data_IF_087216372388
#
_entry.id   IF_087216372388
#
_cell.length_a   1.000
_cell.length_b   1.000
_cell.length_c   1.000
_cell.angle_alpha   90.00
_cell.angle_beta   90.00
_cell.angle_gamma   90.00
#
_symmetry.space_group_name_H-M   'P 1'
#
loop_
_entity.id
_entity.type
_entity.pdbx_description
1 polymer ?
#
# COMPACT_ATOMS: atom_id res chain seq x y z
N UNK A 1 23.62 10.62 65.20
CA UNK A 1 23.12 9.68 65.50
C UNK A 1 23.39 8.15 65.39
N UNK A 2 24.61 7.87 65.18
CA UNK A 2 24.54 6.09 65.66
C UNK A 2 24.01 4.80 64.93
N UNK A 3 24.85 4.25 63.82
CA UNK A 3 26.07 3.62 64.43
C UNK A 3 26.09 2.48 63.08
N UNK A 4 27.22 2.18 62.38
CA UNK A 4 27.85 1.44 62.17
C UNK A 4 28.12 -0.33 62.51
N UNK A 5 28.35 -1.07 61.56
CA UNK A 5 29.15 -1.99 61.65
C UNK A 5 29.18 -3.13 60.80
N UNK A 6 30.55 -3.21 59.41
CA UNK A 6 31.84 -4.27 59.51
C UNK A 6 30.94 -5.03 59.91
N UNK A 7 31.56 -6.33 59.29
CA UNK A 7 32.92 -7.44 58.91
C UNK A 7 32.97 -8.53 58.48
N UNK A 8 33.52 -8.70 57.52
CA UNK A 8 34.45 -9.97 57.10
C UNK A 8 34.01 -10.96 56.03
N UNK A 9 34.71 -11.85 55.04
CA UNK A 9 35.73 -12.34 54.73
C UNK A 9 35.82 -13.31 55.30
N UNK A 10 36.13 -14.42 54.31
CA UNK A 10 36.97 -15.47 54.27
C UNK A 10 36.79 -16.35 52.95
N UNK A 11 38.05 -16.52 52.63
CA UNK A 11 38.15 -17.08 51.71
C UNK A 11 38.68 -18.92 51.56
N UNK A 12 38.47 -19.68 50.40
CA UNK A 12 39.50 -20.64 50.11
C UNK A 12 38.71 -21.42 49.15
N UNK A 13 40.16 -21.26 48.11
CA UNK A 13 41.26 -22.19 47.48
C UNK A 13 40.47 -23.81 47.27
N UNK A 14 40.70 -24.08 46.08
CA UNK A 14 40.35 -25.35 45.62
C UNK A 14 41.06 -25.61 44.14
N UNK A 15 42.10 -25.59 44.02
CA UNK A 15 42.41 -26.39 42.64
C UNK A 15 42.29 -27.70 41.94
N UNK A 16 41.72 -27.67 40.87
CA UNK A 16 42.06 -29.02 40.39
C UNK A 16 42.06 -28.57 38.47
N UNK A 17 43.09 -29.02 38.29
CA UNK A 17 43.61 -29.11 37.16
C UNK A 17 42.96 -30.42 35.72
N UNK A 18 42.31 -30.85 35.01
CA UNK A 18 41.84 -31.75 34.26
C UNK A 18 42.35 -30.99 32.70
N UNK A 19 42.86 -31.16 32.30
CA UNK A 19 43.54 -30.77 30.72
C UNK A 19 42.91 -32.23 29.79
N UNK A 20 41.50 -31.83 29.29
CA UNK A 20 41.50 -32.96 27.82
C UNK A 20 41.84 -31.93 26.95
N UNK A 21 42.79 -32.46 25.97
CA UNK A 21 43.33 -31.65 24.41
C UNK A 21 42.59 -32.63 23.41
N UNK A 22 41.16 -31.36 23.13
CA UNK A 22 40.40 -31.97 21.94
C UNK A 22 40.87 -31.39 21.23
N UNK A 23 41.57 -31.96 19.61
CA UNK A 23 42.16 -31.27 18.31
C UNK A 23 41.22 -30.91 17.57
N UNK A 24 40.68 -29.78 17.59
CA UNK A 24 39.70 -29.42 16.51
C UNK A 24 40.01 -28.82 14.75
N UNK A 25 40.13 -29.63 13.92
CA UNK A 25 40.14 -29.09 12.96
C UNK A 25 40.12 -27.72 12.68
N UNK A 26 40.51 -26.87 12.39
CA UNK A 26 40.54 -25.98 11.25
C UNK A 26 39.66 -25.95 10.33
N UNK A 27 38.72 -26.02 9.60
CA UNK A 27 38.47 -25.85 8.54
C UNK A 27 38.11 -24.60 7.95
N UNK A 28 39.16 -24.19 7.36
CA UNK A 28 38.89 -22.55 6.76
C UNK A 28 37.49 -22.38 6.06
N UNK A 29 37.05 -21.46 6.72
CA UNK A 29 36.05 -20.85 6.17
C UNK A 29 36.30 -19.98 4.93
N UNK A 30 36.30 -20.00 4.06
CA UNK A 30 36.14 -18.94 2.51
C UNK A 30 35.08 -18.31 3.28
N UNK A 31 35.93 -16.71 3.17
CA UNK A 31 34.01 -16.03 3.21
C UNK A 31 33.57 -15.95 1.84
N UNK A 32 32.29 -16.75 1.64
CA UNK A 32 31.39 -16.91 0.57
C UNK A 32 31.07 -15.43 0.42
N UNK A 33 31.09 -14.18 -0.60
CA UNK A 33 30.32 -13.12 -0.75
C UNK A 33 28.98 -14.01 -1.02
N UNK A 34 28.09 -14.06 -0.24
CA UNK A 34 26.87 -13.88 -0.31
C UNK A 34 26.61 -12.05 -0.57
N UNK A 35 26.30 -11.90 -1.82
CA UNK A 35 26.14 -10.65 -2.02
C UNK A 35 24.51 -11.10 -1.79
N UNK A 36 23.76 -10.45 -0.33
CA UNK A 36 22.41 -10.58 0.02
C UNK A 36 22.01 -9.66 -1.23
N UNK A 37 21.21 -10.82 -2.16
CA UNK A 37 20.50 -10.27 -2.94
C UNK A 37 18.92 -10.26 -1.91
N UNK A 38 18.70 -9.07 -1.62
CA UNK A 38 17.13 -8.20 -1.02
C UNK A 38 16.24 -8.87 -2.47
N UNK A 39 16.06 -10.32 -2.13
CA UNK A 39 14.98 -11.05 -3.05
C UNK A 39 13.52 -9.46 -2.95
N UNK A 40 12.99 -8.58 -3.85
CA UNK A 40 12.09 -8.23 -3.57
C UNK A 40 10.46 -9.48 -3.39
N UNK A 41 10.58 -9.27 -1.89
CA UNK A 41 9.06 -9.91 -1.91
C UNK A 41 8.10 -9.74 -2.34
N UNK A 42 7.86 -10.14 -3.91
CA UNK A 42 6.74 -10.25 -5.21
C UNK A 42 5.17 -10.92 -4.24
N UNK A 43 4.95 -9.53 -3.39
CA UNK A 43 3.49 -10.18 -3.08
C UNK A 43 2.40 -10.23 -4.36
N UNK A 44 2.04 -11.68 -4.14
CA UNK A 44 0.87 -12.28 -5.32
C UNK A 44 -0.02 -11.10 -5.69
N UNK A 45 -0.28 -11.12 -6.85
CA UNK A 45 -1.30 -10.55 -7.65
C UNK A 45 -3.05 -11.22 -6.48
N UNK A 46 -3.49 -10.03 -6.33
CA UNK A 46 -4.93 -10.26 -5.71
C UNK A 46 -5.86 -9.90 -6.53
N UNK A 47 -6.93 -10.47 -6.69
CA UNK A 47 -7.99 -10.47 -7.27
C UNK A 47 -9.45 -9.94 -6.35
N UNK A 48 -9.88 -8.73 -6.44
CA UNK A 48 -10.82 -7.96 -6.22
C UNK A 48 -12.14 -8.50 -6.93
N UNK A 49 -13.39 -8.95 -5.92
CA UNK A 49 -14.46 -8.62 -6.88
C UNK A 49 -15.40 -7.58 -6.41
N UNK A 50 -16.10 -6.94 -7.04
CA UNK A 50 -17.55 -6.24 -6.54
C UNK A 50 -18.32 -6.54 -6.89
N UNK A 51 -19.14 -7.41 -5.95
CA UNK A 51 -20.24 -8.10 -6.54
C UNK A 51 -21.64 -7.14 -7.19
N UNK A 52 -21.91 -7.56 -8.46
CA UNK A 52 -23.51 -6.91 -8.37
C UNK A 52 -24.63 -6.67 -7.53
N UNK A 53 -24.93 -5.06 -7.02
CA UNK A 53 -25.85 -4.54 -6.64
C UNK A 53 -24.67 -3.87 -4.99
N UNK A 54 -23.51 -3.95 -5.10
CA UNK A 54 -22.53 -3.75 -4.01
C UNK A 54 -21.85 -2.17 -4.14
N UNK A 55 -21.05 -1.94 -3.33
CA UNK A 55 -20.58 -0.51 -3.65
C UNK A 55 -18.72 -1.14 -3.42
N UNK A 56 -18.64 -2.06 -2.71
CA UNK A 56 -17.47 -2.68 -1.77
C UNK A 56 -17.04 -3.90 -2.68
N UNK A 57 -15.46 -4.03 -2.54
CA UNK A 57 -15.04 -5.49 -3.11
C UNK A 57 -15.23 -6.43 -2.05
N UNK A 58 -15.00 -7.45 -2.31
CA UNK A 58 -14.96 -8.83 -1.30
C UNK A 58 -13.67 -8.68 -0.66
N UNK A 59 -12.90 -7.98 -0.47
CA UNK A 59 -11.72 -7.65 0.20
C UNK A 59 -11.22 -6.16 0.51
N UNK A 60 -11.62 -5.90 1.53
CA UNK A 60 -11.51 -4.26 2.28
C UNK A 60 -11.31 -4.63 3.66
N UNK A 61 -10.12 -5.66 4.08
CA UNK A 61 -10.41 -5.32 5.32
C UNK A 61 -9.52 -3.82 5.94
N UNK A 62 -9.39 -3.86 7.41
CA UNK A 62 -8.56 -2.86 7.63
C UNK A 62 -7.45 -2.92 7.83
N UNK A 63 -6.53 -1.95 6.97
CA UNK A 63 -4.82 -2.04 7.14
C UNK A 63 -4.39 -0.82 7.69
N UNK A 64 -3.88 -0.50 8.58
CA UNK A 64 -2.71 0.58 8.94
C UNK A 64 -1.94 1.06 8.01
N UNK A 65 -1.54 2.08 7.57
CA UNK A 65 -0.13 2.49 6.34
C UNK A 65 0.62 3.36 6.89
N UNK A 66 1.86 3.53 6.81
CA UNK A 66 2.94 4.87 6.77
C UNK A 66 3.83 4.26 5.78
N UNK A 67 4.08 5.18 4.68
CA UNK A 67 4.40 5.13 3.41
C UNK A 67 5.03 6.75 3.02
N UNK A 68 5.90 6.64 2.13
CA UNK A 68 6.49 7.65 1.14
C UNK A 68 5.74 7.31 -0.38
N UNK A 69 5.37 6.05 -0.11
CA UNK A 69 5.24 5.73 -1.97
C UNK A 69 3.93 4.66 -1.80
N UNK A 70 3.23 4.56 -2.17
CA UNK A 70 2.08 3.61 -2.84
C UNK A 70 2.74 2.54 -4.00
N UNK A 71 3.07 1.89 -4.47
CA UNK A 71 3.04 1.73 -5.68
C UNK A 71 2.60 -0.05 -5.80
N UNK A 72 1.50 -0.16 -7.24
CA UNK A 72 1.29 -1.18 -7.58
C UNK A 72 0.84 -2.02 -9.29
N UNK A 73 0.96 -3.02 -9.69
CA UNK A 73 0.13 -2.93 -10.84
C UNK A 73 -1.33 -3.33 -10.97
N UNK A 74 -1.99 -2.80 -11.57
CA UNK A 74 -3.30 -3.07 -11.78
C UNK A 74 -4.01 -3.62 -13.23
N UNK A 75 -4.58 -4.57 -13.42
CA UNK A 75 -5.30 -5.13 -14.87
C UNK A 75 -6.79 -5.28 -14.38
N UNK A 76 -7.74 -4.53 -15.15
CA UNK A 76 -9.21 -4.48 -15.83
C UNK A 76 -9.76 -5.22 -16.80
N UNK A 77 -10.50 -6.46 -16.74
CA UNK A 77 -10.79 -7.20 -17.85
C UNK A 77 -12.20 -6.29 -18.39
N UNK A 78 -12.65 -7.35 -18.74
CA UNK A 78 -14.06 -6.77 -19.60
C UNK A 78 -14.81 -6.48 -18.67
N UNK A 79 -15.10 -6.78 -17.11
CA UNK A 79 -16.22 -6.81 -16.41
C UNK A 79 -16.21 -5.08 -16.22
N UNK A 80 -15.12 -4.06 -16.44
CA UNK A 80 -15.11 -3.41 -16.41
C UNK A 80 -15.62 -2.15 -17.26
N UNK A 81 -16.46 -2.39 -18.50
CA UNK A 81 -17.04 -1.84 -19.24
C UNK A 81 -18.55 -2.18 -19.05
N UNK A 82 -19.15 -0.92 -18.40
CA UNK A 82 -20.57 -1.10 -17.63
C UNK A 82 -21.58 -0.03 -18.23
N UNK A 83 -22.70 -0.14 -18.24
CA UNK A 83 -23.37 1.32 -18.29
C UNK A 83 -24.66 1.26 -16.51
N UNK A 84 -24.74 2.90 -16.07
CA UNK A 84 -25.35 3.31 -15.80
C UNK A 84 -26.41 2.98 -15.38
N UNK A 85 -27.79 3.41 -14.76
CA UNK A 85 -29.16 3.19 -15.01
C UNK A 85 -29.78 4.48 -15.33
N UNK A 86 -29.00 5.42 -14.52
CA UNK A 86 -28.93 6.94 -15.21
C UNK A 86 -27.88 7.00 -15.33
N UNK A 87 -28.52 7.91 -16.85
CA UNK A 87 -26.81 8.34 -17.59
C UNK A 87 -26.29 9.51 -17.31
N UNK A 88 -26.80 10.05 -16.48
CA UNK A 88 -25.83 11.15 -15.32
C UNK A 88 -24.87 10.78 -14.97
N UNK A 89 -25.15 9.09 -14.47
CA UNK A 89 -24.34 8.24 -12.93
C UNK A 89 -23.15 8.18 -14.16
N UNK A 90 -23.13 8.00 -15.26
CA UNK A 90 -22.10 7.34 -15.96
C UNK A 90 -20.80 7.95 -16.04
N UNK A 91 -20.63 9.58 -15.71
CA UNK A 91 -19.60 10.17 -15.63
C UNK A 91 -18.50 9.83 -13.92
N UNK A 92 -20.06 9.23 -13.27
CA UNK A 92 -19.25 8.82 -11.94
C UNK A 92 -17.83 8.31 -11.81
N UNK A 93 -16.91 8.94 -10.40
CA UNK A 93 -15.56 8.00 -10.75
C UNK A 93 -15.66 6.77 -9.50
N UNK A 94 -16.02 5.92 -9.89
CA UNK A 94 -15.43 4.39 -9.25
C UNK A 94 -13.90 4.58 -8.32
N UNK A 95 -13.63 3.68 -7.36
CA UNK A 95 -12.62 4.29 -6.40
C UNK A 95 -11.51 3.31 -7.01
N UNK A 96 -10.33 3.20 -6.88
CA UNK A 96 -9.51 2.09 -7.17
C UNK A 96 -8.39 1.23 -6.38
N UNK A 97 -7.52 1.85 -5.85
CA UNK A 97 -6.58 1.66 -4.87
C UNK A 97 -5.51 2.86 -3.87
N UNK A 98 -5.44 3.31 -2.24
CA UNK A 98 -4.65 4.00 -2.38
C UNK A 98 -5.05 4.06 -0.84
N UNK A 99 -5.07 5.40 0.02
CA UNK A 99 -5.10 5.45 1.28
C UNK A 99 -5.58 6.82 1.70
N UNK A 100 -6.16 6.67 2.95
CA UNK A 100 -6.99 7.82 3.84
C UNK A 100 -5.38 8.33 4.49
N UNK A 101 -4.75 9.65 4.88
CA UNK A 101 -3.88 10.35 4.74
C UNK A 101 -4.22 11.40 6.05
N UNK A 102 -3.11 11.80 6.58
CA UNK A 102 -2.92 13.15 7.34
C UNK A 102 -3.84 12.83 9.00
N UNK A 103 -3.36 11.13 8.83
CA UNK A 103 -4.08 10.51 10.37
C UNK A 103 -5.61 10.49 10.20
N UNK A 104 -6.28 10.93 9.43
CA UNK A 104 -7.65 11.40 8.86
C UNK A 104 -8.54 10.04 8.25
N UNK A 105 -10.01 10.32 8.25
CA UNK A 105 -10.60 9.92 7.89
C UNK A 105 -10.39 10.23 6.60
N UNK A 106 -10.96 9.33 5.18
CA UNK A 106 -10.79 9.27 3.69
C UNK A 106 -11.83 10.36 3.39
N UNK A 107 -12.77 10.47 4.05
CA UNK A 107 -13.55 11.59 2.92
C UNK A 107 -13.31 13.16 3.81
N UNK A 108 -11.91 12.95 4.86
CA UNK A 108 -10.97 14.51 5.04
C UNK A 108 -9.95 14.62 4.14
N UNK A 109 -9.34 13.42 4.25
CA UNK A 109 -7.97 13.60 3.40
C UNK A 109 -7.84 12.31 2.87
N UNK A 110 -7.38 12.14 1.66
CA UNK A 110 -6.85 10.79 1.06
C UNK A 110 -6.25 11.01 -0.46
N UNK A 111 -5.08 9.83 -0.83
CA UNK A 111 -4.98 9.76 -2.07
C UNK A 111 -5.61 8.52 -2.68
N UNK A 112 -6.23 8.67 -3.80
CA UNK A 112 -6.53 7.79 -4.26
C UNK A 112 -6.52 7.50 -6.04
N UNK A 113 -6.05 6.30 -6.57
CA UNK A 113 -6.62 5.92 -8.25
C UNK A 113 -8.22 5.89 -8.21
N UNK A 114 -8.71 7.14 -9.47
CA UNK A 114 -10.33 6.72 -9.43
C UNK A 114 -10.12 5.78 -11.16
N UNK A 115 -11.65 5.05 -10.98
CA UNK A 115 -11.68 4.89 -12.93
C UNK A 115 -13.12 5.12 -13.20
N UNK A 116 -13.44 4.89 -14.50
CA UNK A 116 -14.87 4.60 -14.86
C UNK A 116 -14.45 4.51 -16.26
N UNK A 117 -15.69 3.79 -16.95
CA UNK A 117 -16.03 3.91 -18.28
C UNK A 117 -16.52 4.72 -18.65
N UNK A 118 -15.87 5.88 -19.06
CA UNK A 118 -16.64 6.77 -19.77
C UNK A 118 -16.25 7.02 -21.49
N UNK A 119 -17.35 7.37 -22.11
CA UNK A 119 -17.17 7.64 -23.39
C UNK A 119 -16.27 6.50 -23.90
N UNK A 120 -16.64 5.35 -24.25
CA UNK A 120 -15.73 4.53 -24.73
C UNK A 120 -14.68 3.99 -24.23
N UNK A 121 -14.03 4.30 -23.07
CA UNK A 121 -12.99 4.11 -22.37
C UNK A 121 -12.35 3.94 -21.17
N UNK A 122 -11.87 3.11 -20.68
CA UNK A 122 -11.37 3.21 -19.34
C UNK A 122 -10.90 4.04 -18.95
N UNK A 123 -11.28 5.35 -18.08
CA UNK A 123 -10.49 6.39 -17.78
C UNK A 123 -9.68 6.16 -16.38
N UNK A 124 -8.13 6.20 -15.87
CA UNK A 124 -7.84 6.43 -14.93
C UNK A 124 -7.53 8.07 -14.25
N UNK A 125 -7.92 7.88 -13.16
CA UNK A 125 -7.81 8.94 -12.59
C UNK A 125 -7.04 9.57 -10.90
N UNK A 126 -6.57 10.89 -11.36
CA UNK A 126 -6.10 10.86 -9.85
C UNK A 126 -7.36 11.37 -8.97
N UNK A 127 -7.99 11.01 -7.80
CA UNK A 127 -8.78 11.47 -6.90
C UNK A 127 -8.42 11.56 -5.52
N UNK A 128 -8.38 12.51 -4.93
CA UNK A 128 -7.75 12.99 -3.28
C UNK A 128 -9.46 13.65 -2.90
N UNK A 129 -9.22 13.70 -1.46
CA UNK A 129 -9.71 14.65 -0.97
C UNK A 129 -8.76 15.18 0.38
N UNK A 130 -9.46 16.88 0.01
CA UNK A 130 -8.39 17.27 0.70
C UNK A 130 -9.47 18.79 1.44
N UNK A 131 -8.97 18.59 2.87
CA UNK A 131 -9.82 19.14 3.86
C UNK A 131 -11.12 18.99 3.61
N UNK A 132 -12.09 17.88 3.28
CA UNK A 132 -13.30 17.40 3.17
C UNK A 132 -13.86 17.97 1.87
N UNK A 133 -12.69 18.10 0.51
CA UNK A 133 -13.11 18.79 -0.58
C UNK A 133 -12.99 17.69 -1.51
N UNK A 134 -13.59 16.73 -2.17
CA UNK A 134 -12.69 15.72 -3.61
C UNK A 134 -12.31 16.42 -4.80
N UNK A 135 -11.84 16.25 -5.35
CA UNK A 135 -11.31 16.65 -6.33
C UNK A 135 -10.33 15.30 -6.96
N UNK A 136 -10.78 15.34 -8.95
CA UNK A 136 -9.91 14.83 -9.55
C UNK A 136 -9.34 15.03 -10.76
N UNK A 137 -8.51 14.68 -11.33
CA UNK A 137 -7.94 14.65 -12.56
C UNK A 137 -7.93 13.80 -13.46
N UNK A 138 -7.86 13.83 -14.48
CA UNK A 138 -7.56 12.82 -15.73
C UNK A 138 -6.09 12.14 -15.85
N UNK A 139 -5.89 11.14 -15.99
CA UNK A 139 -4.00 10.74 -15.90
C UNK A 139 -4.33 10.57 -17.31
N UNK A 140 -5.17 9.33 -17.66
CA UNK A 140 -4.71 8.65 -19.06
C UNK A 140 -5.93 7.70 -19.06
N UNK A 141 -6.22 6.79 -20.16
CA UNK A 141 -6.69 5.73 -20.55
C UNK A 141 -6.16 4.20 -20.73
N UNK A 142 -6.83 3.46 -20.11
CA UNK A 142 -5.90 2.02 -19.60
C UNK A 142 -6.94 0.91 -20.50
N UNK A 143 -6.00 0.64 -21.62
CA UNK A 143 -7.08 -0.09 -22.46
C UNK A 143 -7.36 -1.54 -21.53
N UNK A 144 -9.04 -1.83 -21.93
CA UNK A 144 -9.04 -3.54 -21.36
C UNK A 144 -8.22 -4.83 -21.60
N UNK A 145 -7.81 -5.27 -20.20
CA UNK A 145 -6.69 -6.75 -20.17
C UNK A 145 -5.42 -5.89 -20.35
N UNK A 146 -4.63 -5.02 -20.24
CA UNK A 146 -3.64 -4.27 -20.07
C UNK A 146 -3.54 -3.91 -18.55
N UNK A 147 -2.07 -4.58 -18.39
CA UNK A 147 -1.48 -3.79 -16.94
C UNK A 147 -1.09 -2.35 -17.00
N UNK A 148 -1.12 -1.99 -16.01
CA UNK A 148 -0.48 -0.58 -15.86
C UNK A 148 0.38 -0.73 -14.61
N UNK A 149 1.17 0.23 -14.25
CA UNK A 149 2.32 0.60 -12.98
C UNK A 149 1.55 1.69 -12.33
N UNK A 150 0.92 1.67 -11.55
CA UNK A 150 -0.25 2.90 -10.88
C UNK A 150 1.52 3.27 -9.50
N UNK A 151 0.90 4.62 -9.26
CA UNK A 151 2.34 4.80 -8.37
C UNK A 151 1.65 6.27 -7.78
N UNK A 152 1.18 6.05 -5.83
CA UNK A 152 0.95 7.54 -5.44
C UNK A 152 2.51 7.81 -4.30
N UNK A 153 3.04 8.72 -4.89
CA UNK A 153 4.29 9.46 -4.22
C UNK A 153 3.68 10.49 -2.91
N UNK A 154 4.05 10.31 -2.37
CA UNK A 154 3.78 11.55 -0.78
C UNK A 154 4.89 11.92 -0.66
N UNK A 155 5.30 13.80 -0.95
CA UNK A 155 6.20 14.23 -0.90
C UNK A 155 5.65 16.23 -0.79
N UNK A 156 6.61 16.44 0.07
CA UNK A 156 5.78 17.53 1.24
C UNK A 156 4.15 17.57 0.84
N UNK A 157 3.77 18.87 0.91
CA UNK A 157 2.03 19.23 0.71
C UNK A 157 1.43 18.60 -0.99
N UNK A 158 1.74 17.61 -1.07
CA UNK A 158 2.05 16.81 -2.93
C UNK A 158 1.69 15.63 -2.55
N UNK A 159 0.54 15.40 -3.43
CA UNK A 159 0.63 13.74 -4.04
C UNK A 159 0.82 13.71 -5.74
N UNK A 160 1.38 12.94 -5.78
CA UNK A 160 2.02 12.74 -7.37
C UNK A 160 1.17 11.23 -7.70
N UNK A 161 0.78 11.26 -8.29
CA UNK A 161 0.30 10.29 -9.06
C UNK A 161 0.72 9.96 -10.65
N UNK A 162 1.32 8.39 -10.26
CA UNK A 162 1.93 8.51 -11.86
C UNK A 162 1.02 6.87 -12.17
N UNK A 163 0.95 6.93 -13.48
CA UNK A 163 0.41 5.47 -14.38
C UNK A 163 1.44 5.70 -15.31
N UNK A 164 2.28 4.43 -15.46
CA UNK A 164 3.31 4.11 -16.95
C UNK A 164 3.82 5.58 -17.63
N UNK A 165 4.17 6.00 -16.72
CA UNK A 165 5.49 7.33 -16.19
C UNK A 165 4.21 8.80 -16.50
N UNK A 166 3.23 8.63 -16.86
CA UNK A 166 2.63 9.77 -17.08
C UNK A 166 1.95 10.56 -15.71
N UNK A 167 2.79 11.55 -14.99
CA UNK A 167 2.11 12.40 -13.75
C UNK A 167 0.90 13.22 -13.31
N UNK A 168 0.45 13.14 -12.61
CA UNK A 168 -0.38 14.40 -12.04
C UNK A 168 -0.20 14.43 -10.62
N UNK A 169 -0.10 16.01 -10.77
CA UNK A 169 0.18 16.28 -9.08
C UNK A 169 -1.47 16.57 -8.62
N UNK A 170 -1.28 16.78 -7.33
CA UNK A 170 -2.59 16.91 -6.64
C UNK A 170 -1.98 17.20 -5.58
N UNK A 171 -2.61 18.57 -4.49
CA UNK A 171 -2.96 19.07 -3.25
C UNK A 171 -2.93 18.15 -2.46
N UNK A 172 -2.12 18.27 -0.99
CA UNK A 172 -2.25 17.32 0.37
C UNK A 172 -2.41 18.29 1.48
N UNK A 173 -2.52 17.95 2.41
CA UNK A 173 -3.20 18.93 3.57
C UNK A 173 -2.00 18.78 4.41
N UNK A 174 -0.82 17.75 4.57
CA UNK A 174 0.37 17.45 5.91
C UNK A 174 1.61 17.34 4.52
N UNK A 175 2.60 16.94 5.72
CA UNK A 175 3.95 16.73 5.24
C UNK A 175 4.72 15.51 5.32
N UNK A 176 5.80 14.94 5.38
CA UNK A 176 5.86 13.88 5.37
C UNK A 176 5.46 12.48 4.97
N UNK A 177 5.77 11.22 5.57
CA UNK A 177 4.68 9.85 5.29
C UNK A 177 3.18 10.04 5.01
N UNK A 178 2.67 9.37 4.16
CA UNK A 178 1.60 9.47 4.43
C UNK A 178 1.30 8.71 5.49
N UNK A 179 0.14 9.14 6.47
CA UNK A 179 -0.67 8.00 7.62
C UNK A 179 -1.74 8.23 7.52
N UNK A 180 -2.03 7.03 7.27
CA UNK A 180 -3.61 6.61 7.69
C UNK A 180 -4.19 4.96 7.19
N UNK A 181 -5.14 4.59 6.54
CA UNK A 181 -5.08 3.28 6.20
C UNK A 181 -5.20 3.05 4.63
N UNK A 182 -5.28 1.60 4.62
CA UNK A 182 -5.30 1.34 3.25
C UNK A 182 -6.88 1.57 2.54
N UNK A 183 -7.11 1.75 1.50
CA UNK A 183 -8.42 2.26 0.12
C UNK A 183 -8.19 1.27 -0.74
N UNK A 184 -9.20 0.65 -0.58
CA UNK A 184 -10.01 -0.76 -1.43
C UNK A 184 -10.66 -0.51 -2.93
N UNK A 185 -10.90 -1.09 -3.98
CA UNK A 185 -11.76 -1.04 -4.73
C UNK A 185 -13.16 -0.38 -4.50
N UNK A 186 -13.85 0.48 -4.96
CA UNK A 186 -15.48 0.46 -4.50
C UNK A 186 -16.24 1.36 -6.01
N UNK A 187 -16.81 0.49 -6.19
CA UNK A 187 -17.94 1.51 -7.56
C UNK A 187 -18.85 1.85 -6.84
N UNK A 188 -18.74 3.02 -7.50
CA UNK A 188 -20.17 4.17 -7.09
C UNK A 188 -19.46 5.83 -7.00
N UNK A 189 -19.95 6.53 -6.91
CA UNK A 189 -21.26 7.59 -7.07
C UNK A 189 -22.27 6.75 -6.30
N UNK A 190 -23.31 7.44 -6.65
CA UNK A 190 -24.37 7.06 -6.34
C UNK A 190 -25.33 5.63 -6.92
N UNK A 191 -24.82 5.19 -7.76
CA UNK A 191 -24.96 3.63 -8.02
C UNK A 191 -24.01 2.54 -7.42
N UNK A 192 -24.72 1.76 -7.26
CA UNK A 192 -24.13 0.42 -7.03
C UNK A 192 -23.57 -0.51 -8.57
N UNK A 193 -22.68 -1.38 -8.38
CA UNK A 193 -22.43 -2.11 -9.63
C UNK A 193 -23.51 -2.83 -10.22
N UNK A 194 -23.87 -2.52 -11.70
CA UNK A 194 -24.50 -3.24 -12.33
C UNK A 194 -24.28 -4.87 -12.77
N UNK A 195 -22.93 -5.11 -12.64
CA UNK A 195 -22.95 -6.82 -12.34
C UNK A 195 -21.49 -6.82 -11.62
N UNK A 196 -20.83 -8.21 -11.84
CA UNK A 196 -19.98 -8.34 -10.75
C UNK A 196 -18.46 -7.49 -11.71
N UNK A 197 -17.66 -7.16 -10.88
CA UNK A 197 -16.53 -6.15 -11.47
C UNK A 197 -15.43 -6.73 -11.07
N UNK A 198 -14.51 -7.39 -11.54
CA UNK A 198 -13.50 -7.91 -11.23
C UNK A 198 -12.04 -6.94 -11.49
N UNK A 199 -11.16 -6.49 -10.66
CA UNK A 199 -9.84 -5.49 -10.26
C UNK A 199 -8.92 -6.61 -10.04
N UNK A 200 -7.69 -6.70 -10.86
CA UNK A 200 -6.15 -7.65 -10.70
C UNK A 200 -5.55 -6.09 -9.84
N UNK A 201 -4.56 -6.43 -8.71
CA UNK A 201 -4.11 -5.61 -8.39
C UNK A 201 -2.73 -6.76 -7.91
N UNK A 202 -1.42 -5.79 -7.74
CA UNK A 202 -0.12 -6.57 -7.24
C UNK A 202 0.73 -5.79 -6.64
N UNK A 203 0.36 -5.54 -5.46
CA UNK A 203 1.61 -4.35 -4.59
C UNK A 203 3.20 -4.80 -5.10
N UNK A 204 3.86 -3.30 -5.47
CA UNK A 204 5.02 -3.82 -5.78
C UNK A 204 5.85 -2.78 -4.49
N UNK A 205 6.61 -3.39 -4.20
CA UNK A 205 7.85 -2.71 -3.24
C UNK A 205 8.46 -2.18 -3.37
#
# INVERSE_FOLDING_TARGET
MFKNTRVRLVAALGLLCCALTSCETITEVTPSNNADSTAAQTLGEVVYTISKGSHYSDKNGFKKVSLTSMKFEVTFDSTAVYKTIASNNQGDINKLYGLSDCNSDHHTNSARFGWRWYNNRLEILAYTYLNKKWQYKLIDALPIGKTAVCEIRMQDAQYTFVMDGKEVSMPRACNGAGAGYQLYPYFGGDEVAPHAVTIKIKDLI
#
